data_IF_829482027341
#
_entry.id   IF_829482027341
#
_cell.length_a   1.000
_cell.length_b   1.000
_cell.length_c   1.000
_cell.angle_alpha   90.00
_cell.angle_beta   90.00
_cell.angle_gamma   90.00
#
_symmetry.space_group_name_H-M   'P 1'
#
loop_
_entity.id
_entity.type
_entity.pdbx_description
1 polymer ?
#
# COMPACT_ATOMS: atom_id res chain seq x y z
N UNK A 1 33.20 -8.33 -42.89
CA UNK A 1 34.18 -7.77 -42.76
C UNK A 1 34.65 -6.48 -43.71
N UNK A 2 34.48 -7.22 -45.41
CA UNK A 2 34.21 -6.22 -46.66
C UNK A 2 33.48 -5.45 -46.52
N UNK A 3 32.34 -5.12 -45.76
CA UNK A 3 30.68 -4.20 -46.51
C UNK A 3 31.44 -3.28 -45.26
N UNK A 4 31.84 -3.61 -44.01
CA UNK A 4 32.20 -2.46 -42.99
C UNK A 4 33.23 -1.52 -43.49
N UNK A 5 34.67 -2.09 -43.58
CA UNK A 5 35.58 -1.08 -44.84
C UNK A 5 35.21 -0.86 -45.54
N UNK A 6 34.23 -0.75 -46.11
CA UNK A 6 33.49 -0.03 -47.63
C UNK A 6 32.81 1.04 -46.89
N UNK A 7 32.13 1.06 -45.99
CA UNK A 7 31.14 2.14 -45.41
C UNK A 7 32.11 3.03 -44.81
N UNK A 8 33.10 2.22 -43.92
CA UNK A 8 34.03 3.52 -43.38
C UNK A 8 34.74 4.63 -44.75
N UNK A 9 35.35 4.06 -45.64
CA UNK A 9 35.99 4.65 -46.46
C UNK A 9 35.03 5.64 -47.31
N UNK A 10 33.63 5.03 -47.23
CA UNK A 10 32.87 6.02 -47.84
C UNK A 10 32.42 7.40 -46.71
N UNK A 11 32.80 7.26 -45.34
CA UNK A 11 32.31 8.12 -44.45
C UNK A 11 33.47 9.08 -44.47
N UNK A 12 34.41 8.51 -44.94
CA UNK A 12 35.73 8.96 -44.68
C UNK A 12 36.24 10.14 -46.28
N UNK A 13 36.04 9.52 -47.22
CA UNK A 13 36.21 10.17 -48.56
C UNK A 13 35.12 11.40 -48.66
N UNK A 14 33.45 11.31 -47.98
CA UNK A 14 32.95 12.29 -47.63
C UNK A 14 33.14 13.40 -47.31
N UNK A 15 33.30 12.86 -45.69
CA UNK A 15 34.26 13.67 -44.58
C UNK A 15 35.42 15.01 -45.07
N UNK A 16 36.39 14.35 -45.95
CA UNK A 16 37.21 14.81 -46.55
C UNK A 16 37.04 16.22 -47.54
N UNK A 17 35.91 15.99 -48.59
CA UNK A 17 35.49 16.41 -49.25
C UNK A 17 34.60 17.54 -49.31
N UNK A 18 33.88 17.24 -48.60
CA UNK A 18 32.55 18.18 -48.27
C UNK A 18 32.68 18.44 -46.80
N UNK A 19 33.17 18.11 -45.83
CA UNK A 19 33.41 18.29 -44.29
C UNK A 19 32.21 17.73 -43.44
N UNK A 20 32.94 17.86 -42.36
CA UNK A 20 32.24 17.04 -41.05
C UNK A 20 30.32 17.13 -40.89
N UNK A 21 30.26 18.70 -40.82
CA UNK A 21 28.34 18.57 -41.12
C UNK A 21 27.64 17.85 -42.07
N UNK A 22 28.42 18.02 -43.60
CA UNK A 22 27.78 17.65 -44.35
C UNK A 22 27.56 16.12 -44.77
N UNK A 23 28.70 15.66 -43.95
CA UNK A 23 29.12 14.17 -43.84
C UNK A 23 27.77 13.52 -43.09
N UNK A 24 28.06 14.16 -41.78
CA UNK A 24 27.00 13.88 -40.72
C UNK A 24 25.49 13.97 -41.53
N UNK A 25 25.43 14.85 -41.91
CA UNK A 25 23.85 15.09 -42.54
C UNK A 25 23.62 14.13 -43.82
N UNK A 26 24.42 13.68 -44.71
CA UNK A 26 24.71 13.00 -45.52
C UNK A 26 24.02 11.41 -45.05
N UNK A 27 24.88 10.83 -44.48
CA UNK A 27 24.31 9.61 -43.86
C UNK A 27 23.14 9.89 -42.78
N UNK A 28 22.88 10.73 -41.72
CA UNK A 28 21.36 10.60 -41.23
C UNK A 28 20.72 10.65 -42.16
N UNK A 29 20.26 11.37 -43.43
CA UNK A 29 19.28 11.01 -44.41
C UNK A 29 19.30 9.85 -45.10
N UNK A 30 20.71 9.45 -45.48
CA UNK A 30 20.35 7.95 -45.81
C UNK A 30 20.22 6.95 -44.69
N UNK A 31 20.56 7.24 -43.86
CA UNK A 31 20.25 6.24 -42.12
C UNK A 31 18.66 6.27 -42.22
N UNK A 32 17.74 7.22 -42.50
CA UNK A 32 16.44 7.77 -42.54
C UNK A 32 15.64 6.95 -43.85
N UNK A 33 16.38 7.03 -44.85
CA UNK A 33 15.96 6.74 -45.68
C UNK A 33 15.87 4.97 -45.70
N UNK A 34 16.62 4.51 -44.94
CA UNK A 34 17.06 2.95 -45.06
C UNK A 34 16.24 2.50 -43.92
N UNK A 35 15.73 2.98 -42.78
CA UNK A 35 14.78 3.03 -42.09
C UNK A 35 13.71 2.67 -42.49
N UNK A 36 13.04 3.77 -43.50
CA UNK A 36 12.07 4.00 -44.15
C UNK A 36 11.19 3.00 -44.75
N UNK A 37 12.67 2.36 -45.70
CA UNK A 37 12.31 1.29 -46.85
C UNK A 37 11.97 0.26 -46.29
N UNK A 38 13.17 -0.26 -45.44
CA UNK A 38 13.76 -1.39 -44.65
C UNK A 38 13.04 -1.56 -43.31
N UNK A 39 12.64 -0.62 -42.51
CA UNK A 39 12.19 -0.62 -41.25
C UNK A 39 11.18 -0.32 -41.23
N UNK A 40 9.88 0.28 -41.66
CA UNK A 40 8.72 1.21 -41.96
C UNK A 40 8.12 0.42 -40.47
N UNK A 41 7.48 -0.76 -40.22
CA UNK A 41 6.87 -1.33 -39.12
C UNK A 41 7.11 -0.99 -38.16
N UNK A 42 8.96 -0.93 -37.77
CA UNK A 42 9.21 -0.13 -36.66
C UNK A 42 9.10 1.48 -36.42
N UNK A 43 9.46 2.19 -37.37
CA UNK A 43 8.87 3.28 -37.54
C UNK A 43 7.48 3.89 -36.78
N UNK A 44 6.32 2.96 -37.53
CA UNK A 44 5.25 2.85 -37.61
C UNK A 44 4.66 2.63 -36.07
N UNK A 45 5.74 1.53 -35.38
CA UNK A 45 5.26 1.14 -34.52
C UNK A 45 6.04 2.28 -32.72
N UNK A 46 7.16 2.77 -33.28
CA UNK A 46 7.30 3.69 -32.49
C UNK A 46 6.90 4.76 -32.26
N UNK A 47 6.40 5.44 -33.50
CA UNK A 47 5.01 6.83 -33.49
C UNK A 47 4.03 6.48 -32.89
N UNK A 48 3.44 5.26 -32.96
CA UNK A 48 2.20 5.19 -32.15
C UNK A 48 2.30 4.71 -30.72
N UNK A 49 3.72 4.35 -30.41
CA UNK A 49 3.77 3.82 -28.80
C UNK A 49 4.36 5.16 -28.13
N UNK A 50 5.12 5.82 -29.21
CA UNK A 50 5.72 6.95 -27.96
C UNK A 50 4.90 7.50 -26.96
N UNK A 51 4.17 8.09 -27.24
CA UNK A 51 2.68 8.96 -26.73
C UNK A 51 2.56 8.01 -25.09
N UNK A 52 2.61 6.59 -25.21
CA UNK A 52 2.02 6.04 -24.04
C UNK A 52 3.42 5.70 -23.43
N UNK A 53 4.29 5.39 -23.89
CA UNK A 53 5.71 5.01 -23.28
C UNK A 53 6.38 6.34 -22.64
N UNK A 54 6.15 8.05 -23.01
CA UNK A 54 6.46 8.92 -22.41
C UNK A 54 5.13 9.12 -21.34
N UNK A 55 3.80 9.27 -21.70
CA UNK A 55 3.05 9.28 -20.68
C UNK A 55 3.55 7.92 -19.60
N UNK A 56 4.13 6.70 -19.61
CA UNK A 56 4.88 5.82 -18.64
C UNK A 56 6.00 6.47 -17.92
N UNK A 57 6.55 6.55 -19.09
CA UNK A 57 8.12 7.36 -18.77
C UNK A 57 7.96 8.60 -17.24
N UNK A 58 7.12 9.75 -17.80
CA UNK A 58 6.88 10.68 -16.97
C UNK A 58 5.71 10.17 -15.73
N UNK A 59 5.25 9.22 -15.50
CA UNK A 59 4.75 8.64 -14.23
C UNK A 59 5.80 8.20 -13.68
N UNK A 60 6.82 7.59 -14.33
CA UNK A 60 7.61 6.75 -13.73
C UNK A 60 8.80 7.71 -12.82
N UNK A 61 8.80 8.69 -13.51
CA UNK A 61 10.01 10.05 -13.12
C UNK A 61 8.76 10.67 -11.63
N UNK A 62 7.43 10.91 -12.03
CA UNK A 62 6.79 11.62 -10.94
C UNK A 62 6.80 10.39 -9.73
N UNK A 63 6.77 9.21 -9.78
CA UNK A 63 6.92 8.22 -8.76
C UNK A 63 8.41 8.28 -7.88
N UNK A 64 9.11 8.34 -8.95
CA UNK A 64 10.93 7.95 -8.24
C UNK A 64 10.90 9.59 -7.36
N UNK A 65 10.51 10.63 -8.07
CA UNK A 65 10.48 12.27 -7.18
C UNK A 65 9.69 11.77 -6.24
N UNK A 66 8.31 11.34 -6.00
CA UNK A 66 7.76 11.63 -5.09
C UNK A 66 8.30 10.72 -3.65
N UNK A 67 8.62 9.10 -4.38
CA UNK A 67 8.99 8.47 -3.03
C UNK A 67 10.52 9.05 -2.59
N UNK A 68 11.43 9.10 -3.65
CA UNK A 68 12.31 10.30 -3.14
C UNK A 68 12.05 11.19 -1.89
N UNK A 69 11.26 12.37 -2.17
CA UNK A 69 10.73 13.04 -1.54
C UNK A 69 10.36 12.90 -0.05
N UNK A 70 9.66 11.49 -0.22
CA UNK A 70 8.89 10.78 1.30
C UNK A 70 10.19 10.31 1.99
N UNK A 71 11.11 9.72 1.27
CA UNK A 71 12.34 8.96 1.68
C UNK A 71 13.02 10.03 2.60
N UNK A 72 12.92 11.16 1.97
CA UNK A 72 14.19 12.29 2.45
C UNK A 72 13.76 12.92 3.98
N UNK A 73 12.21 12.81 3.67
CA UNK A 73 11.57 13.55 5.03
C UNK A 73 11.29 12.31 5.96
N UNK A 74 11.69 11.02 5.84
CA UNK A 74 11.41 9.68 6.37
C UNK A 74 9.86 9.43 7.08
N UNK A 75 9.12 10.23 6.32
CA UNK A 75 7.63 9.69 6.62
C UNK A 75 6.91 8.38 6.55
N UNK A 76 6.44 8.04 6.86
CA UNK A 76 5.68 6.88 6.72
C UNK A 76 3.86 6.70 6.04
N UNK A 77 3.12 5.76 5.51
CA UNK A 77 2.17 5.95 4.98
C UNK A 77 1.07 6.69 5.82
N UNK A 78 0.96 6.60 7.01
CA UNK A 78 -0.06 7.54 7.49
C UNK A 78 0.03 8.62 7.36
N UNK A 79 1.66 9.30 7.64
CA UNK A 79 1.78 10.91 7.35
C UNK A 79 1.55 11.24 5.52
N UNK A 80 2.08 10.20 4.93
CA UNK A 80 1.74 10.91 3.83
C UNK A 80 0.07 10.73 3.17
N UNK A 81 -0.57 9.90 3.86
CA UNK A 81 -2.30 9.61 3.65
C UNK A 81 -2.40 11.62 4.72
N UNK A 82 -1.94 11.86 5.60
CA UNK A 82 -2.51 12.89 6.19
C UNK A 82 -2.30 14.14 5.31
N UNK A 83 -0.85 13.76 4.84
CA UNK A 83 -0.96 15.50 3.06
C UNK A 83 -1.57 15.05 2.07
N UNK A 84 -2.35 13.53 2.02
CA UNK A 84 -3.06 13.97 0.84
C UNK A 84 -4.44 14.30 1.83
N UNK A 85 -4.71 14.43 2.77
CA UNK A 85 -6.42 14.64 3.73
C UNK A 85 -6.40 15.85 3.87
N UNK A 86 -4.94 16.53 4.19
CA UNK A 86 -5.07 18.14 4.18
C UNK A 86 -5.07 18.82 2.84
N UNK A 87 -5.03 18.16 1.18
CA UNK A 87 -5.24 18.96 0.19
C UNK A 87 -6.47 18.56 -0.21
N UNK A 88 -7.04 17.60 0.00
CA UNK A 88 -8.54 16.82 -0.52
C UNK A 88 -9.15 16.62 0.59
N UNK A 89 -9.69 16.98 1.48
CA UNK A 89 -10.60 16.89 2.79
C UNK A 89 -11.77 15.77 2.51
N UNK A 90 -12.49 16.62 1.42
CA UNK A 90 -13.66 16.71 0.82
C UNK A 90 -13.93 15.44 -0.40
N UNK A 91 -12.75 15.21 -0.70
CA UNK A 91 -12.85 13.54 -1.94
C UNK A 91 -13.48 12.84 -1.04
N UNK A 92 -13.85 11.92 -2.18
CA UNK A 92 -14.04 10.58 -2.09
C UNK A 92 -13.08 10.15 -1.94
N UNK A 93 -12.58 9.09 -1.24
CA UNK A 93 -11.53 8.57 -1.16
C UNK A 93 -12.06 6.65 -1.12
N UNK A 94 -12.95 6.29 -0.42
CA UNK A 94 -13.67 4.92 -0.70
C UNK A 94 -14.80 5.16 -1.27
N UNK A 95 -15.54 4.07 -2.34
CA UNK A 95 -16.71 4.34 -2.60
C UNK A 95 -17.13 2.33 -2.30
N UNK A 96 -18.29 2.25 -1.99
CA UNK A 96 -18.12 1.34 -0.78
C UNK A 96 -19.95 0.83 -0.93
N UNK A 97 -20.56 0.08 -1.88
CA UNK A 97 -21.64 0.06 -1.86
C UNK A 97 -22.29 1.00 -2.01
N UNK A 98 -23.28 1.53 -1.44
CA UNK A 98 -23.98 2.68 -1.13
C UNK A 98 -23.48 4.19 -0.08
N UNK A 99 -22.29 3.15 0.20
CA UNK A 99 -21.37 4.53 1.06
C UNK A 99 -20.29 5.39 0.15
N UNK A 100 -19.97 6.29 0.62
CA UNK A 100 -19.01 6.89 0.22
C UNK A 100 -18.04 7.55 1.13
N UNK A 101 -16.95 7.28 1.26
CA UNK A 101 -16.29 8.08 2.81
C UNK A 101 -15.29 8.90 1.92
N UNK A 102 -15.24 10.14 2.60
CA UNK A 102 -14.26 10.92 1.79
C UNK A 102 -13.06 11.03 2.90
N UNK A 103 -11.77 11.57 2.45
CA UNK A 103 -10.44 11.28 2.68
C UNK A 103 -10.42 11.83 4.28
N UNK A 104 -11.43 12.67 4.79
CA UNK A 104 -11.49 13.26 6.17
C UNK A 104 -12.10 12.60 7.29
N UNK A 105 -13.33 11.40 6.41
CA UNK A 105 -14.16 10.71 7.43
C UNK A 105 -12.78 9.68 8.03
N UNK A 106 -12.06 9.20 6.66
CA UNK A 106 -11.25 8.04 6.90
C UNK A 106 -9.84 8.52 7.79
N UNK A 107 -9.34 9.64 7.66
CA UNK A 107 -8.71 10.31 8.94
C UNK A 107 -8.81 10.34 10.35
N UNK A 108 -10.30 10.43 10.45
CA UNK A 108 -10.83 10.69 11.50
C UNK A 108 -11.25 9.28 12.38
N UNK A 109 -11.59 8.67 11.44
CA UNK A 109 -11.91 7.18 11.86
C UNK A 109 -10.47 6.67 12.51
N UNK A 110 -9.37 6.53 11.68
CA UNK A 110 -7.86 6.29 11.99
C UNK A 110 -7.48 6.63 13.42
N UNK A 111 -7.79 8.00 13.17
CA UNK A 111 -7.20 8.72 14.55
C UNK A 111 -7.77 7.91 15.95
N UNK A 112 -9.59 7.86 15.79
CA UNK A 112 -9.87 7.45 16.42
C UNK A 112 -9.23 6.13 16.94
N UNK A 113 -9.03 5.28 16.15
CA UNK A 113 -8.17 3.74 16.02
C UNK A 113 -6.89 4.06 16.74
N UNK A 114 -5.90 4.56 16.73
CA UNK A 114 -5.11 5.47 17.18
C UNK A 114 -5.15 5.37 18.74
N UNK A 115 -6.46 5.97 19.18
CA UNK A 115 -6.68 6.76 20.27
C UNK A 115 -6.83 5.11 20.90
N UNK A 116 -8.00 4.82 20.81
CA UNK A 116 -8.26 3.29 21.09
C UNK A 116 -7.33 2.80 21.53
N UNK A 117 -6.53 1.56 20.75
CA UNK A 117 -4.90 1.27 20.58
C UNK A 117 -4.15 1.71 21.63
N UNK A 118 -3.53 2.61 21.29
CA UNK A 118 -2.75 3.43 22.60
C UNK A 118 -3.51 3.04 24.18
N UNK A 119 -4.41 3.81 24.20
CA UNK A 119 -5.40 3.40 25.28
C UNK A 119 -5.09 1.86 26.03
N UNK A 120 -5.27 1.00 24.91
CA UNK A 120 -5.02 -0.49 25.41
C UNK A 120 -3.89 -0.78 25.31
N UNK A 121 -2.40 -0.10 25.24
CA UNK A 121 -1.36 -0.07 25.73
C UNK A 121 -0.57 -0.52 24.51
N UNK A 122 -1.12 -0.67 23.24
CA UNK A 122 -0.44 -1.05 22.04
C UNK A 122 1.04 0.28 21.82
N UNK A 123 1.82 -0.69 21.42
CA UNK A 123 3.12 0.13 21.43
C UNK A 123 3.84 0.19 20.29
N UNK A 124 4.91 0.90 19.64
CA UNK A 124 5.42 0.89 18.49
C UNK A 124 6.23 -0.75 18.08
N UNK A 125 5.98 -1.01 17.47
CA UNK A 125 6.86 -2.70 17.37
C UNK A 125 5.83 -4.09 17.48
N UNK A 126 4.61 -3.51 18.18
CA UNK A 126 3.40 -4.36 18.40
C UNK A 126 2.79 -4.75 16.88
N UNK A 127 2.65 -6.21 17.10
CA UNK A 127 1.84 -6.85 16.02
C UNK A 127 0.14 -6.84 16.12
N UNK A 128 -0.57 -5.49 15.32
CA UNK A 128 -2.01 -6.47 15.55
C UNK A 128 -3.11 -6.22 13.86
N UNK A 129 -3.38 -8.30 14.33
CA UNK A 129 -3.63 -8.71 13.40
C UNK A 129 -5.52 -8.17 12.89
N UNK A 130 -5.41 -7.76 11.34
CA UNK A 130 -6.67 -7.72 10.95
C UNK A 130 -7.79 -9.23 10.36
N UNK A 131 -8.40 -9.58 10.89
CA UNK A 131 -9.40 -10.06 10.20
C UNK A 131 -10.90 -9.77 10.00
N UNK A 132 -10.88 -9.41 8.74
CA UNK A 132 -11.62 -8.25 8.63
C UNK A 132 -12.00 -8.01 7.06
N UNK A 133 -13.20 -8.39 6.73
CA UNK A 133 -13.65 -8.50 4.92
C UNK A 133 -13.50 -6.81 4.51
N UNK A 134 -13.75 -6.89 3.34
CA UNK A 134 -13.47 -5.54 2.73
C UNK A 134 -14.46 -4.99 2.97
N UNK A 135 -13.96 -3.36 3.45
CA UNK A 135 -15.01 -2.72 3.94
C UNK A 135 -13.90 -1.06 4.03
N UNK A 136 -14.43 -0.07 3.78
CA UNK A 136 -14.05 0.89 4.12
C UNK A 136 -12.89 1.69 5.71
N UNK A 137 -13.78 1.06 6.60
CA UNK A 137 -13.02 0.98 7.91
C UNK A 137 -11.44 0.07 8.24
N UNK A 138 -11.61 -1.03 6.92
CA UNK A 138 -10.56 -1.80 7.10
C UNK A 138 -8.98 -0.82 7.04
N UNK A 139 -8.55 -0.09 5.84
CA UNK A 139 -7.66 0.64 5.73
C UNK A 139 -7.39 1.64 7.07
N UNK A 140 -8.18 2.42 7.17
CA UNK A 140 -8.73 3.62 8.38
C UNK A 140 -8.25 2.61 9.59
N UNK A 141 -8.36 1.42 9.89
CA UNK A 141 -8.11 0.21 11.00
C UNK A 141 -6.53 -0.01 11.06
N UNK A 142 -6.14 -0.32 9.66
CA UNK A 142 -4.52 -0.54 9.32
C UNK A 142 -3.96 1.05 9.71
N UNK A 143 -4.59 1.64 9.13
CA UNK A 143 -3.66 3.18 9.29
C UNK A 143 -3.59 3.59 11.32
N UNK A 144 -4.47 3.47 11.90
CA UNK A 144 -4.63 3.77 12.75
C UNK A 144 -3.31 3.06 13.90
N UNK A 145 -3.56 1.75 13.79
CA UNK A 145 -2.32 0.79 13.93
C UNK A 145 -1.00 1.16 13.31
N UNK A 146 -1.04 1.42 12.14
CA UNK A 146 0.74 2.06 11.43
C UNK A 146 1.27 3.55 12.32
N UNK A 147 -0.02 4.65 12.54
CA UNK A 147 0.43 5.57 13.20
C UNK A 147 1.07 5.46 14.74
N UNK A 148 1.17 4.06 15.12
CA UNK A 148 1.49 3.85 16.59
C UNK A 148 2.94 3.06 16.03
N UNK A 149 3.14 3.02 14.57
CA UNK A 149 4.16 2.02 14.55
C UNK A 149 3.93 0.23 14.67
N UNK A 150 2.71 0.24 14.85
CA UNK A 150 2.56 -1.08 14.59
C UNK A 150 2.69 -1.89 13.46
N UNK A 151 2.29 -3.18 12.94
CA UNK A 151 2.60 -3.92 12.20
C UNK A 151 1.19 -4.54 12.00
N UNK A 152 1.03 -4.75 10.56
CA UNK A 152 -0.93 -5.07 10.62
C UNK A 152 -0.10 -6.67 9.42
N UNK A 153 -0.62 -7.66 10.19
CA UNK A 153 -1.12 -9.03 9.36
C UNK A 153 -2.49 -9.30 8.93
N UNK A 154 -2.24 -9.04 7.26
CA UNK A 154 -3.99 -8.83 6.78
C UNK A 154 -4.46 -10.28 6.51
N UNK A 155 -5.38 -11.11 8.05
CA UNK A 155 -5.92 -12.72 7.58
C UNK A 155 -6.69 -12.80 7.01
N UNK A 156 -6.68 -13.65 6.05
CA UNK A 156 -7.81 -14.04 4.52
C UNK A 156 -9.01 -14.47 5.73
N UNK A 157 -9.70 -14.05 5.76
CA UNK A 157 -11.37 -14.25 6.30
C UNK A 157 -12.07 -15.04 6.15
N UNK A 158 -11.68 -16.37 5.34
CA UNK A 158 -11.81 -17.35 5.00
C UNK A 158 -11.28 -18.67 6.20
N UNK A 159 -10.16 -18.65 6.45
CA UNK A 159 -9.13 -19.07 7.65
C UNK A 159 -10.10 -19.39 8.77
N UNK A 160 -10.05 -20.84 8.99
CA UNK A 160 -10.76 -21.62 10.42
C UNK A 160 -9.70 -22.68 10.79
N UNK A 161 -9.74 -22.78 12.40
CA UNK A 161 -8.78 -24.02 12.96
C UNK A 161 -7.29 -23.44 12.95
N UNK A 162 -7.11 -24.58 12.14
CA UNK A 162 -4.98 -24.78 12.13
C UNK A 162 -4.48 -23.34 11.17
N UNK A 163 -5.25 -23.08 10.50
CA UNK A 163 -4.90 -22.55 9.55
C UNK A 163 -5.26 -21.29 10.24
N UNK A 164 -6.13 -20.85 10.60
CA UNK A 164 -5.96 -19.55 11.39
C UNK A 164 -5.24 -19.11 12.73
N UNK A 165 -5.40 -20.40 13.45
CA UNK A 165 -3.97 -20.58 14.52
C UNK A 165 -2.58 -19.87 14.02
N UNK A 166 -2.13 -20.66 13.08
CA UNK A 166 -0.94 -20.28 12.61
C UNK A 166 -0.26 -19.26 11.91
N UNK A 167 -1.50 -19.38 10.98
CA UNK A 167 -1.93 -17.41 10.73
C UNK A 167 -1.18 -16.25 12.00
N UNK A 168 -2.07 -16.14 13.29
CA UNK A 168 -1.88 -15.66 14.28
C UNK A 168 -0.49 -16.00 14.89
N UNK A 169 0.11 -17.08 14.85
CA UNK A 169 1.14 -17.45 15.89
C UNK A 169 2.44 -17.20 15.06
N UNK A 170 2.58 -17.03 13.71
CA UNK A 170 3.48 -16.81 12.36
C UNK A 170 4.03 -15.58 12.82
N UNK A 171 2.67 -14.72 12.42
CA UNK A 171 2.66 -13.33 12.54
C UNK A 171 2.97 -12.87 13.90
N UNK A 172 3.02 -13.54 15.04
CA UNK A 172 2.94 -13.23 16.61
C UNK A 172 2.24 -11.88 16.77
N UNK A 173 0.93 -12.23 16.42
CA UNK A 173 0.29 -11.20 16.68
C UNK A 173 -0.13 -10.99 18.64
N UNK A 174 0.05 -9.31 18.91
CA UNK A 174 0.06 -9.10 19.79
C UNK A 174 -1.45 -9.18 20.55
N UNK A 175 -2.38 -8.06 19.45
CA UNK A 175 -3.44 -7.65 19.22
C UNK A 175 -4.43 -8.58 18.25
N UNK A 176 -5.62 -8.85 18.01
CA UNK A 176 -6.44 -9.62 17.02
C UNK A 176 -7.84 -8.99 16.90
N UNK A 177 -7.91 -8.06 16.16
CA UNK A 177 -9.18 -7.30 15.47
C UNK A 177 -10.01 -8.17 14.77
N UNK A 178 -11.04 -8.84 15.03
CA UNK A 178 -12.06 -9.47 14.01
C UNK A 178 -12.71 -9.23 13.68
N UNK A 179 -13.92 -9.38 12.73
CA UNK A 179 -15.07 -8.84 12.48
C UNK A 179 -16.05 -10.00 13.19
N UNK A 180 -17.30 -8.99 13.75
CA UNK A 180 -18.05 -9.88 14.55
C UNK A 180 -18.80 -10.75 13.74
N UNK A 181 -18.98 -11.32 12.27
CA UNK A 181 -18.96 -12.73 11.60
C UNK A 181 -18.04 -13.84 12.11
N UNK A 182 -17.06 -13.12 12.24
CA UNK A 182 -15.67 -14.85 12.62
C UNK A 182 -16.05 -14.81 14.16
N UNK A 183 -16.81 -14.80 14.85
CA UNK A 183 -16.99 -15.04 16.26
C UNK A 183 -16.97 -16.63 16.59
N UNK A 184 -17.52 -17.01 15.16
CA UNK A 184 -17.42 -18.45 16.11
C UNK A 184 -16.04 -19.31 15.62
N UNK A 185 -15.49 -18.95 13.91
CA UNK A 185 -14.31 -19.19 13.84
C UNK A 185 -13.12 -18.46 15.18
N UNK A 186 -13.03 -18.01 15.76
CA UNK A 186 -12.76 -17.07 16.75
C UNK A 186 -12.93 -18.03 18.10
N UNK A 187 -14.29 -18.67 18.53
CA UNK A 187 -14.75 -19.32 19.74
C UNK A 187 -13.86 -21.07 19.51
N UNK A 188 -13.95 -21.05 18.24
CA UNK A 188 -13.31 -22.57 18.24
C UNK A 188 -11.91 -22.79 18.03
N UNK A 189 -11.17 -21.78 18.20
CA UNK A 189 -9.80 -21.72 18.54
C UNK A 189 -9.46 -21.13 19.60
N UNK A 190 -10.32 -20.67 20.44
CA UNK A 190 -9.88 -19.65 21.68
C UNK A 190 -9.36 -20.51 22.74
N UNK A 191 -9.49 -22.07 23.22
CA UNK A 191 -8.61 -22.41 23.92
C UNK A 191 -7.15 -22.74 23.67
N UNK A 192 -6.77 -22.70 22.04
CA UNK A 192 -5.46 -22.36 22.04
C UNK A 192 -4.73 -21.37 21.25
N UNK A 193 -5.41 -20.60 21.38
CA UNK A 193 -5.05 -18.86 21.26
C UNK A 193 -3.74 -18.59 22.35
N UNK A 194 -2.49 -17.79 22.61
CA UNK A 194 -2.21 -17.02 23.27
C UNK A 194 -3.04 -16.44 24.59
N UNK A 195 -3.06 -16.66 26.14
CA UNK A 195 -3.49 -15.79 26.81
C UNK A 195 -3.49 -14.63 27.00
N UNK A 196 -2.26 -13.97 26.35
CA UNK A 196 -1.73 -12.71 26.31
C UNK A 196 -2.67 -11.90 24.91
N UNK A 197 -2.78 -12.60 23.83
CA UNK A 197 -3.43 -12.04 22.79
C UNK A 197 -4.61 -11.24 23.13
N UNK A 198 -4.80 -9.95 23.29
CA UNK A 198 -5.33 -9.22 23.06
C UNK A 198 -6.81 -9.34 21.94
N UNK A 199 -7.92 -9.71 22.10
CA UNK A 199 -9.33 -10.18 20.85
C UNK A 199 -9.72 -8.40 21.38
N UNK A 200 -10.28 -8.08 19.95
CA UNK A 200 -11.32 -6.84 19.79
C UNK A 200 -12.19 -7.67 18.62
N UNK A 201 -13.73 -7.55 19.02
CA UNK A 201 -14.73 -7.84 18.16
C UNK A 201 -15.01 -6.31 17.42
N UNK A 202 -15.25 -6.34 16.42
CA UNK A 202 -15.10 -4.87 15.13
C UNK A 202 -16.73 -5.50 14.54
N UNK A 203 -17.95 -4.39 14.40
CA UNK A 203 -19.10 -4.43 14.12
C UNK A 203 -19.11 -3.40 12.56
N UNK A 204 -19.06 -3.58 11.46
CA UNK A 204 -19.17 -2.93 10.27
C UNK A 204 -20.22 -1.82 10.19
N UNK A 205 -20.14 -0.89 11.05
CA UNK A 205 -21.86 0.13 10.98
C UNK A 205 -20.95 1.40 11.19
N UNK A 206 -22.21 2.30 10.57
CA UNK A 206 -21.15 4.12 10.87
C UNK A 206 -21.53 4.07 12.00
N UNK A 207 -20.15 4.92 13.18
CA UNK A 207 -20.31 5.04 14.10
C UNK A 207 -21.72 5.99 14.86
N UNK A 208 -21.40 5.85 15.80
CA UNK A 208 -22.53 6.97 16.57
C UNK A 208 -22.00 7.34 17.57
N UNK A 209 -21.35 9.22 17.36
CA UNK A 209 -20.47 9.56 18.29
C UNK A 209 -21.45 10.14 19.39
N UNK A 210 -22.52 10.34 19.35
CA UNK A 210 -23.57 10.78 20.11
C UNK A 210 -23.71 9.65 21.41
N UNK A 211 -23.54 8.17 21.01
CA UNK A 211 -23.80 7.54 22.00
C UNK A 211 -22.47 7.62 22.86
N UNK A 212 -22.45 7.76 24.37
CA UNK A 212 -21.52 7.80 25.32
C UNK A 212 -21.04 6.19 26.28
N UNK A 213 -22.26 5.64 26.07
CA UNK A 213 -22.38 4.51 26.53
C UNK A 213 -21.38 3.23 26.00
N UNK A 214 -20.45 2.54 26.86
CA UNK A 214 -19.90 1.45 26.87
C UNK A 214 -20.92 0.23 26.45
N UNK A 215 -21.36 -0.56 25.82
CA UNK A 215 -22.18 -1.87 25.39
C UNK A 215 -20.80 -3.10 25.45
N UNK A 216 -20.94 -3.71 27.05
CA UNK A 216 -20.05 -4.84 26.94
C UNK A 216 -20.95 -5.72 25.97
N UNK A 217 -20.11 -6.35 25.08
CA UNK A 217 -20.43 -7.88 24.42
C UNK A 217 -20.61 -9.21 24.85
N UNK A 218 -20.77 -9.02 26.10
CA UNK A 218 -21.63 -9.86 27.33
C UNK A 218 -20.38 -11.98 27.07
N UNK A 219 -19.61 -11.61 25.93
CA UNK A 219 -18.80 -12.60 25.81
C UNK A 219 -17.24 -12.41 26.29
N UNK A 220 -17.39 -11.36 26.81
CA UNK A 220 -15.69 -11.30 27.30
C UNK A 220 -14.50 -10.91 27.01
N UNK A 221 -14.49 -10.46 25.14
CA UNK A 221 -14.30 -9.30 24.16
C UNK A 221 -14.39 -8.27 24.24
N UNK A 222 -13.58 -7.08 23.95
CA UNK A 222 -14.12 -5.82 23.85
C UNK A 222 -14.44 -5.31 22.36
N UNK A 223 -15.84 -4.90 22.33
CA UNK A 223 -16.41 -4.39 21.26
C UNK A 223 -15.52 -2.75 21.21
N UNK A 224 -15.06 -3.48 20.46
CA UNK A 224 -13.69 -2.17 19.69
C UNK A 224 -14.80 -0.88 18.97
N UNK A 225 -15.88 -1.46 18.34
CA UNK A 225 -16.98 -0.59 17.91
C UNK A 225 -17.39 0.53 18.73
N UNK A 226 -18.10 0.05 19.92
CA UNK A 226 -18.33 0.80 20.89
C UNK A 226 -17.20 1.64 21.43
N UNK A 227 -16.04 1.02 21.95
CA UNK A 227 -14.94 1.61 22.03
C UNK A 227 -14.68 3.12 20.99
N UNK A 228 -14.66 2.78 19.75
CA UNK A 228 -14.41 4.22 18.39
C UNK A 228 -15.85 5.20 19.02
N UNK A 229 -16.72 4.83 19.24
CA UNK A 229 -17.57 5.67 19.04
C UNK A 229 -17.43 6.49 20.73
N UNK A 230 -16.88 6.60 21.60
CA UNK A 230 -16.78 7.24 22.58
C UNK A 230 -15.78 7.59 23.05
N UNK A 231 -14.64 7.02 22.10
CA UNK A 231 -13.15 8.01 21.88
C UNK A 231 -13.05 8.93 21.28
N UNK A 232 -12.77 10.16 21.19
CA UNK A 232 -12.72 11.54 20.07
C UNK A 232 -11.14 11.22 19.35
N UNK A 233 -11.15 11.48 18.80
CA UNK A 233 -10.09 11.12 17.45
C UNK A 233 -8.12 11.66 17.90
N UNK A 234 -7.25 11.22 18.00
CA UNK A 234 -6.08 11.45 18.59
C UNK A 234 -5.98 12.64 17.98
N UNK A 235 -5.26 13.68 18.47
CA UNK A 235 -4.84 14.69 17.71
C UNK A 235 -3.49 14.18 16.74
N UNK A 236 -3.48 14.71 15.33
CA UNK A 236 -2.78 14.10 14.32
C UNK A 236 -1.31 14.78 15.32
N UNK A 237 -0.24 13.36 15.26
CA UNK A 237 1.18 13.46 15.02
C UNK A 237 2.06 12.93 13.73
N UNK A 238 3.20 12.93 13.43
CA UNK A 238 3.97 12.35 13.04
C UNK A 238 4.04 11.01 13.38
N UNK A 239 3.82 9.55 12.50
CA UNK A 239 4.06 8.55 13.12
C UNK A 239 4.91 7.74 13.86
N UNK A 240 5.17 7.21 14.79
CA UNK A 240 5.99 6.67 15.82
C UNK A 240 6.36 5.16 15.30
N UNK A 241 6.83 5.39 13.91
CA UNK A 241 7.04 4.48 13.40
C UNK A 241 8.96 3.93 12.88
N UNK A 242 9.45 2.94 12.15
CA UNK A 242 11.10 3.11 11.53
C UNK A 242 10.86 3.67 10.26
N UNK A 243 9.68 4.57 10.20
CA UNK A 243 10.45 5.77 9.29
C UNK A 243 9.82 4.82 7.56
N UNK A 244 10.43 5.63 6.59
CA UNK A 244 9.69 5.61 5.10
C UNK A 244 10.43 3.59 4.83
N UNK A 245 11.44 3.14 5.13
CA UNK A 245 11.75 1.65 5.16
C UNK A 245 11.12 0.65 6.36
N UNK A 246 10.38 1.16 7.59
CA UNK A 246 10.25 1.06 8.41
C UNK A 246 9.07 -0.58 7.63
N UNK A 247 8.53 -1.15 8.57
CA UNK A 247 7.76 -2.15 8.25
C UNK A 247 6.26 -2.03 8.71
N UNK A 248 5.21 -2.18 7.41
CA UNK A 248 4.07 -1.83 7.35
C UNK A 248 2.97 -2.74 8.05
N UNK A 249 3.05 -3.79 7.28
CA UNK A 249 2.33 -4.85 7.17
C UNK A 249 2.67 -6.25 6.70
N UNK A 250 1.76 -6.99 7.11
CA UNK A 250 2.15 -8.50 6.12
C UNK A 250 1.37 -8.82 5.41
N UNK A 251 1.32 -9.63 4.59
CA UNK A 251 0.40 -10.28 3.42
C UNK A 251 0.91 -11.14 3.25
N UNK A 252 0.25 -12.33 3.45
CA UNK A 252 0.21 -14.25 3.78
C UNK A 252 0.15 -14.38 1.96
N UNK A 253 0.74 -15.01 1.82
CA UNK A 253 0.90 -15.89 0.78
C UNK A 253 0.69 -17.32 0.69
N UNK A 254 -0.33 -17.85 0.21
CA UNK A 254 -0.74 -19.36 -0.04
C UNK A 254 0.40 -20.01 -1.08
N UNK A 255 0.88 -21.23 -0.67
CA UNK A 255 1.59 -22.08 -1.59
C UNK A 255 0.76 -23.11 -2.08
N UNK A 256 1.11 -23.92 -3.25
CA UNK A 256 0.29 -25.03 -3.85
C UNK A 256 -0.19 -25.96 -2.24
N UNK A 257 0.47 -26.13 -1.29
CA UNK A 257 0.71 -27.41 -0.52
C UNK A 257 1.31 -26.64 1.15
N UNK A 258 1.46 -25.34 1.51
CA UNK A 258 1.90 -25.04 2.61
C UNK A 258 0.74 -23.77 3.21
N UNK A 259 1.60 -24.08 4.63
CA UNK A 259 0.53 -23.12 5.56
C UNK A 259 1.20 -21.64 5.03
N UNK A 260 0.08 -20.80 4.92
CA UNK A 260 0.59 -19.34 4.74
C UNK A 260 1.92 -18.89 5.30
N UNK A 261 2.67 -18.14 4.45
CA UNK A 261 4.28 -17.05 4.83
C UNK A 261 3.40 -15.80 5.27
N UNK A 262 4.27 -15.55 5.86
CA UNK A 262 3.51 -13.87 6.15
C UNK A 262 5.18 -12.45 5.19
N UNK A 263 4.45 -12.34 4.33
CA UNK A 263 5.40 -11.77 3.41
C UNK A 263 5.48 -9.85 4.26
N UNK A 264 6.63 -9.79 4.61
CA UNK A 264 6.88 -8.26 5.01
C UNK A 264 7.11 -7.12 4.05
N UNK A 265 6.11 -6.34 4.13
CA UNK A 265 5.69 -5.26 3.69
C UNK A 265 6.38 -4.02 4.40
N UNK A 266 7.06 -2.89 3.70
CA UNK A 266 7.73 -1.39 4.43
C UNK A 266 6.91 -0.30 3.78
N UNK A 267 7.13 0.83 4.54
CA UNK A 267 6.21 1.76 4.03
C UNK A 267 6.72 2.23 2.92
N UNK A 268 7.76 1.88 2.04
CA UNK A 268 8.17 2.68 0.50
C UNK A 268 7.82 1.86 -0.63
N UNK A 269 7.06 0.20 -0.01
CA UNK A 269 6.29 -0.05 -1.42
C UNK A 269 5.01 0.31 -1.32
#
# INVERSE_FOLDING_TARGET
MFAVVGVGAAILAVWLYLGFLQTVLAFSFLGGVYLLLFHWKWCYISIVTTPRDLRALWCYVKILWTARKFSHKNWTLPDIFHYTVQRHPDKPCFLFQDEVWTFREVEDFSLRVTAVLKKHGVKKGDIVGLLINNCPQMPALWLGNARLGGITPLINTNQRGNALIHSINVAKCDVLIFSSEYQSAIQEISSQLDPALKLFKFSHRRLNTDNKEISASGDGIDDLTSLLEVTPPAPWTLADADGFRGKLLYIYTSGTTGLPKAAVISNSR
#
